data_IF_690323146811
#
_entry.id   IF_690323146811
#
_cell.length_a   1.000
_cell.length_b   1.000
_cell.length_c   1.000
_cell.angle_alpha   90.00
_cell.angle_beta   90.00
_cell.angle_gamma   90.00
#
_symmetry.space_group_name_H-M   'P 1'
#
loop_
_entity.id
_entity.type
_entity.pdbx_description
1 polymer ?
#
# COMPACT_ATOMS: atom_id res chain seq x y z
N UNK A 1 -13.57 98.18 -48.35
CA UNK A 1 -14.15 97.28 -48.86
C UNK A 1 -13.73 95.57 -48.80
N UNK A 2 -14.30 95.18 -48.72
CA UNK A 2 -14.75 93.85 -48.47
C UNK A 2 -14.71 92.87 -49.51
N UNK A 3 -13.58 92.25 -49.83
CA UNK A 3 -14.17 91.18 -51.15
C UNK A 3 -14.37 89.69 -50.32
N UNK A 4 -15.75 89.70 -51.01
CA UNK A 4 -16.67 88.24 -50.96
C UNK A 4 -15.89 87.00 -51.83
N UNK A 5 -15.54 86.19 -50.98
CA UNK A 5 -14.63 84.99 -51.21
C UNK A 5 -16.12 83.68 -51.56
N UNK A 6 -16.43 83.92 -52.30
CA UNK A 6 -17.46 82.93 -52.78
C UNK A 6 -16.81 81.39 -52.63
N UNK A 7 -17.31 80.36 -51.38
CA UNK A 7 -16.54 78.89 -51.79
C UNK A 7 -17.83 78.30 -52.26
N UNK A 8 -17.13 77.81 -53.21
CA UNK A 8 -17.70 76.69 -54.36
C UNK A 8 -18.03 75.17 -53.57
N UNK A 9 -19.26 74.96 -53.27
CA UNK A 9 -19.52 73.70 -52.40
C UNK A 9 -19.61 72.25 -53.25
N UNK A 10 -19.04 72.29 -54.48
CA UNK A 10 -19.00 70.93 -55.46
C UNK A 10 -18.16 70.05 -55.35
N UNK A 11 -17.73 69.27 -53.94
CA UNK A 11 -16.93 67.97 -54.16
C UNK A 11 -17.22 67.18 -52.74
N UNK A 12 -18.75 66.42 -53.00
CA UNK A 12 -19.51 65.55 -52.27
C UNK A 12 -18.22 64.23 -52.54
N UNK A 13 -17.26 64.12 -51.39
CA UNK A 13 -16.84 62.62 -51.39
C UNK A 13 -17.34 61.90 -51.48
N UNK A 14 -17.57 60.49 -52.27
CA UNK A 14 -18.57 59.63 -51.56
C UNK A 14 -17.83 59.04 -51.35
N UNK A 15 -18.07 58.41 -50.35
CA UNK A 15 -17.16 57.20 -48.95
C UNK A 15 -17.32 56.20 -50.07
N UNK A 16 -15.64 55.67 -50.39
CA UNK A 16 -15.08 54.03 -50.33
C UNK A 16 -15.88 53.19 -49.74
N UNK A 17 -16.70 52.38 -49.85
CA UNK A 17 -16.88 51.43 -49.89
C UNK A 17 -15.72 49.93 -49.81
N UNK A 18 -15.20 49.96 -48.57
CA UNK A 18 -14.36 49.07 -48.70
C UNK A 18 -14.56 47.86 -49.07
N UNK A 19 -13.92 47.24 -49.38
CA UNK A 19 -14.43 45.64 -50.10
C UNK A 19 -14.41 44.90 -48.67
N UNK A 20 -15.78 44.54 -48.45
CA UNK A 20 -15.92 43.71 -47.68
C UNK A 20 -15.41 42.26 -48.39
N UNK A 21 -13.96 42.11 -47.46
CA UNK A 21 -13.87 40.48 -48.31
C UNK A 21 -14.35 39.50 -47.06
N UNK A 22 -15.83 39.57 -47.12
CA UNK A 22 -15.88 37.75 -46.46
C UNK A 22 -15.61 36.97 -47.22
N UNK A 23 -14.44 36.45 -46.87
CA UNK A 23 -14.36 35.16 -47.04
C UNK A 23 -15.79 34.09 -47.00
N UNK A 24 -17.07 34.39 -47.61
CA UNK A 24 -18.03 33.63 -47.97
C UNK A 24 -17.44 32.33 -48.35
N UNK A 25 -17.18 30.89 -47.54
CA UNK A 25 -17.15 29.73 -48.14
C UNK A 25 -18.12 29.47 -49.08
N UNK A 26 -18.08 29.38 -49.91
CA UNK A 26 -18.83 28.86 -50.79
C UNK A 26 -18.95 27.66 -51.15
N UNK A 27 -20.01 26.99 -49.94
CA UNK A 27 -19.87 25.30 -50.26
C UNK A 27 -20.43 25.25 -51.60
N UNK A 28 -20.81 25.80 -52.52
CA UNK A 28 -21.32 25.57 -54.09
C UNK A 28 -19.73 25.19 -54.62
N UNK A 29 -18.75 25.73 -54.48
CA UNK A 29 -17.35 25.91 -55.36
C UNK A 29 -16.87 24.08 -54.47
N UNK A 30 -17.16 24.30 -53.28
CA UNK A 30 -16.25 22.67 -52.98
C UNK A 30 -17.15 21.41 -53.13
N UNK A 31 -18.94 21.63 -53.52
CA UNK A 31 -19.22 20.56 -53.83
C UNK A 31 -19.13 20.97 -55.39
N UNK A 32 -19.04 21.65 -56.11
CA UNK A 32 -18.88 21.24 -57.77
C UNK A 32 -17.26 20.67 -57.34
N UNK A 33 -16.07 21.11 -57.06
CA UNK A 33 -15.11 20.30 -57.03
C UNK A 33 -14.79 18.89 -56.43
N UNK A 34 -15.67 19.01 -55.64
CA UNK A 34 -15.75 17.19 -55.34
C UNK A 34 -16.57 16.23 -56.19
N UNK A 35 -17.69 17.19 -56.96
CA UNK A 35 -18.03 16.53 -58.13
C UNK A 35 -17.39 15.99 -59.40
N UNK A 36 -16.12 16.88 -59.88
CA UNK A 36 -15.37 17.17 -60.44
C UNK A 36 -14.71 16.17 -60.74
N UNK A 37 -14.08 16.00 -59.36
CA UNK A 37 -13.19 15.28 -58.91
C UNK A 37 -13.50 13.93 -58.74
N UNK A 38 -14.87 13.34 -58.55
CA UNK A 38 -15.32 12.27 -57.79
C UNK A 38 -14.75 11.07 -58.37
N UNK A 39 -13.93 10.83 -59.33
CA UNK A 39 -13.01 9.52 -59.81
C UNK A 39 -11.93 9.28 -59.06
N UNK A 40 -10.93 10.17 -58.88
CA UNK A 40 -9.92 10.44 -58.28
C UNK A 40 -10.17 10.76 -56.69
N UNK A 41 -11.09 11.10 -55.96
CA UNK A 41 -11.32 11.02 -54.80
C UNK A 41 -11.72 9.62 -54.50
N UNK A 42 -12.48 8.89 -55.46
CA UNK A 42 -13.00 7.79 -55.03
C UNK A 42 -12.03 7.03 -55.14
N UNK A 43 -10.90 6.75 -55.88
CA UNK A 43 -9.46 6.01 -56.16
C UNK A 43 -8.63 6.12 -55.16
N UNK A 44 -8.26 7.69 -54.62
CA UNK A 44 -7.80 8.12 -52.95
C UNK A 44 -9.04 7.11 -52.19
N UNK A 45 -9.82 7.42 -52.26
CA UNK A 45 -10.52 7.01 -50.97
C UNK A 45 -10.32 4.89 -50.99
N UNK A 46 -10.58 4.85 -52.28
CA UNK A 46 -10.97 3.27 -51.94
C UNK A 46 -8.88 2.61 -51.56
N UNK A 47 -8.25 3.23 -52.76
CA UNK A 47 -6.67 2.53 -52.16
C UNK A 47 -6.44 3.33 -50.75
N UNK A 48 -7.28 3.98 -50.06
CA UNK A 48 -6.86 4.49 -48.87
C UNK A 48 -7.81 3.66 -48.30
N UNK A 49 -8.82 2.56 -48.27
CA UNK A 49 -9.24 1.75 -47.73
C UNK A 49 -8.65 0.53 -47.63
N UNK A 50 -8.23 0.15 -48.93
CA UNK A 50 -7.34 -0.74 -49.10
C UNK A 50 -6.08 -0.85 -48.46
N UNK A 51 -5.39 0.32 -48.61
CA UNK A 51 -4.43 0.48 -47.28
C UNK A 51 -4.26 0.09 -45.66
N UNK A 52 -5.48 0.38 -45.37
CA UNK A 52 -6.26 0.46 -44.58
C UNK A 52 -6.53 -0.88 -43.68
N UNK A 53 -6.91 -1.51 -44.96
CA UNK A 53 -7.25 -3.16 -44.50
C UNK A 53 -5.95 -4.01 -44.45
N UNK A 54 -5.27 -3.63 -44.99
CA UNK A 54 -4.03 -4.01 -44.90
C UNK A 54 -3.33 -3.82 -43.85
N UNK A 55 -3.22 -2.85 -43.59
CA UNK A 55 -2.15 -2.36 -42.14
C UNK A 55 -3.03 -2.96 -40.98
N UNK A 56 -4.27 -2.70 -40.89
CA UNK A 56 -5.45 -3.50 -39.97
C UNK A 56 -5.17 -5.10 -39.48
N UNK A 57 -4.51 -5.31 -40.42
CA UNK A 57 -4.92 -6.81 -40.74
C UNK A 57 -3.46 -7.54 -39.97
N UNK A 58 -4.53 -8.85 -38.95
CA UNK A 58 -3.40 -9.31 -38.01
C UNK A 58 -1.56 -10.06 -38.77
N UNK A 59 -1.70 -9.75 -39.95
CA UNK A 59 0.16 -9.68 -40.84
C UNK A 59 1.12 -8.70 -39.69
N UNK A 60 0.28 -7.56 -39.63
CA UNK A 60 1.27 -6.39 -39.27
C UNK A 60 0.56 -6.33 -37.53
N UNK A 61 -0.16 -6.67 -36.88
CA UNK A 61 -0.35 -6.25 -35.95
C UNK A 61 -1.15 -7.82 -34.80
N UNK A 62 0.31 -8.00 -34.47
CA UNK A 62 0.04 -9.21 -33.49
C UNK A 62 -0.95 -9.06 -32.31
N UNK A 63 -2.54 -9.87 -33.13
CA UNK A 63 -3.38 -9.61 -31.51
C UNK A 63 -3.09 -9.97 -30.44
N UNK A 64 -2.89 -9.60 -29.05
CA UNK A 64 -3.04 -10.17 -27.44
C UNK A 64 -4.30 -10.12 -26.94
N UNK A 65 -4.32 -11.35 -26.37
CA UNK A 65 -5.21 -11.25 -25.02
C UNK A 65 -5.43 -10.85 -24.01
N UNK A 66 -5.60 -10.49 -23.81
CA UNK A 66 -5.84 -9.81 -21.64
C UNK A 66 -6.16 -10.74 -20.88
N UNK A 67 -5.98 -11.41 -19.85
CA UNK A 67 -6.41 -11.53 -18.65
C UNK A 67 -6.43 -11.09 -17.25
N UNK A 68 -7.22 -11.38 -16.70
CA UNK A 68 -7.32 -10.38 -15.25
C UNK A 68 -7.30 -11.57 -14.60
N UNK A 69 -6.89 -11.03 -13.25
CA UNK A 69 -7.15 -11.98 -12.13
C UNK A 69 -7.08 -10.60 -10.78
N UNK A 70 -8.41 -10.33 -10.22
CA UNK A 70 -8.11 -9.17 -9.09
C UNK A 70 -8.27 -10.23 -7.54
N UNK A 71 -7.45 -9.91 -6.68
CA UNK A 71 -6.98 -10.12 -5.13
C UNK A 71 -7.47 -9.22 -4.50
N UNK A 72 -8.43 -9.15 -3.38
CA UNK A 72 -8.83 -8.59 -2.68
C UNK A 72 -7.53 -8.97 -0.86
N UNK A 73 -6.96 -8.13 -0.49
CA UNK A 73 -6.13 -8.55 0.63
C UNK A 73 -7.03 -8.39 1.65
N UNK A 74 -7.14 -9.85 2.12
CA UNK A 74 -7.55 -9.89 3.59
C UNK A 74 -6.69 -9.47 5.00
N UNK A 75 -7.67 -8.67 6.19
CA UNK A 75 -6.93 -8.45 7.06
C UNK A 75 -6.71 -9.32 8.26
N UNK A 76 -5.15 -9.74 7.67
CA UNK A 76 -5.20 -11.10 9.05
C UNK A 76 -4.78 -10.60 10.51
N UNK A 77 -4.48 -8.96 10.32
CA UNK A 77 -4.32 -8.45 12.14
C UNK A 77 -6.09 -8.26 12.69
N UNK A 78 -6.80 -8.48 12.21
CA UNK A 78 -8.11 -7.35 12.73
C UNK A 78 -8.14 -8.71 13.53
N UNK A 79 -8.48 -10.02 13.16
CA UNK A 79 -8.75 -10.92 14.10
C UNK A 79 -8.40 -11.10 15.65
N UNK A 80 -6.55 -11.32 15.20
CA UNK A 80 -5.85 -11.12 16.28
C UNK A 80 -5.52 -9.65 17.11
N UNK A 81 -5.95 -9.14 16.76
CA UNK A 81 -6.28 -7.09 17.34
C UNK A 81 -7.12 -7.59 17.89
N UNK A 82 -8.73 -7.96 17.23
CA UNK A 82 -9.70 -8.05 18.17
C UNK A 82 -10.07 -8.86 19.14
N UNK A 83 -9.46 -10.51 19.25
CA UNK A 83 -9.10 -11.17 20.35
C UNK A 83 -7.97 -10.59 21.50
N UNK A 84 -6.68 -10.00 21.19
CA UNK A 84 -6.28 -9.27 22.01
C UNK A 84 -6.12 -8.25 22.48
N UNK A 85 -7.04 -7.19 21.94
CA UNK A 85 -7.28 -5.86 22.70
C UNK A 85 -8.08 -6.14 23.63
N UNK A 86 -8.12 -5.67 24.69
CA UNK A 86 -8.15 -5.41 26.13
C UNK A 86 -9.36 -3.84 26.27
N UNK A 87 -8.59 -3.08 25.09
CA UNK A 87 -9.28 -1.83 25.13
C UNK A 87 -10.77 -2.07 24.20
N UNK A 88 -12.08 -1.68 24.24
CA UNK A 88 -13.26 -1.20 23.62
C UNK A 88 -13.30 -0.41 22.69
N UNK A 89 -12.22 0.84 22.59
CA UNK A 89 -12.05 1.87 21.81
C UNK A 89 -11.41 1.57 20.61
N UNK A 90 -10.49 0.59 20.50
CA UNK A 90 -9.90 -0.40 19.53
C UNK A 90 -10.11 -1.28 18.65
N UNK A 91 -11.74 -1.25 18.72
CA UNK A 91 -12.62 -2.16 17.40
C UNK A 91 -11.83 -1.66 16.16
N UNK A 92 -11.00 -1.82 15.46
CA UNK A 92 -10.99 -1.96 14.29
C UNK A 92 -11.75 -3.22 13.78
N UNK A 93 -12.40 -2.43 12.51
CA UNK A 93 -13.55 -2.51 11.60
C UNK A 93 -13.07 -4.39 11.79
N UNK A 94 -13.34 -5.54 12.12
CA UNK A 94 -13.25 -6.98 11.55
C UNK A 94 -13.51 -7.19 10.20
N UNK A 95 -14.33 -6.04 9.37
CA UNK A 95 -14.75 -6.35 8.29
C UNK A 95 -13.76 -5.38 7.10
N UNK A 96 -12.90 -4.64 7.83
CA UNK A 96 -11.96 -3.94 6.96
C UNK A 96 -11.08 -4.50 5.65
N UNK A 97 -11.66 -4.27 4.70
CA UNK A 97 -11.05 -4.73 3.50
C UNK A 97 -10.40 -4.34 2.85
N UNK A 98 -9.00 -4.69 3.04
CA UNK A 98 -7.63 -4.35 2.24
C UNK A 98 -7.65 -2.31 2.43
N UNK A 99 -6.28 -2.17 3.65
CA UNK A 99 -5.55 -1.53 3.96
C UNK A 99 -4.46 -0.73 2.91
N UNK A 100 -4.18 -0.10 2.45
CA UNK A 100 -3.89 0.42 1.60
C UNK A 100 -2.50 -0.31 1.94
N UNK A 101 -1.60 -0.13 2.40
CA UNK A 101 -0.58 -0.63 3.00
C UNK A 101 -0.73 -2.46 2.62
N UNK A 102 -1.57 -3.00 3.17
CA UNK A 102 -1.83 -4.35 2.59
C UNK A 102 -1.72 -4.98 1.17
N UNK A 103 -2.37 -3.84 0.51
CA UNK A 103 -2.12 -3.68 -1.04
C UNK A 103 -0.81 -3.43 -1.45
N UNK A 104 -0.48 -2.69 -1.38
CA UNK A 104 1.26 -2.10 -1.38
C UNK A 104 2.06 -3.21 -1.17
N UNK A 105 1.94 -4.24 -0.10
CA UNK A 105 2.66 -5.08 0.34
C UNK A 105 2.47 -6.27 -0.80
N UNK A 106 1.23 -6.55 -0.76
CA UNK A 106 0.74 -7.30 -2.28
C UNK A 106 1.62 -7.30 -3.41
N UNK A 107 2.02 -5.83 -3.66
CA UNK A 107 1.96 -5.64 -5.23
C UNK A 107 4.18 -5.68 -5.16
N UNK A 108 4.41 -5.10 -3.91
CA UNK A 108 5.63 -5.57 -3.95
C UNK A 108 6.42 -6.82 -3.92
N UNK A 109 5.39 -8.04 -3.33
CA UNK A 109 5.68 -9.66 -3.37
C UNK A 109 5.64 -9.59 -4.52
N UNK A 110 4.62 -9.11 -5.45
CA UNK A 110 4.21 -9.48 -6.79
C UNK A 110 5.96 -9.16 -7.95
N UNK A 111 5.91 -7.88 -7.56
CA UNK A 111 7.32 -7.42 -8.37
C UNK A 111 8.57 -8.10 -7.89
N UNK A 112 8.52 -8.97 -6.90
CA UNK A 112 9.62 -9.90 -6.44
C UNK A 112 10.69 -10.54 -7.95
N UNK A 113 11.74 -10.35 -7.60
CA UNK A 113 12.23 -11.71 -8.48
C UNK A 113 12.05 -13.21 -8.03
N UNK A 114 11.90 -13.39 -7.21
CA UNK A 114 10.83 -15.02 -6.78
C UNK A 114 9.89 -15.47 -7.83
N UNK A 115 9.10 -14.77 -7.60
CA UNK A 115 7.50 -14.37 -8.50
C UNK A 115 7.89 -14.64 -10.34
N UNK A 116 8.48 -13.47 -10.69
CA UNK A 116 9.18 -13.21 -12.07
C UNK A 116 9.86 -14.69 -12.35
N UNK A 117 10.79 -15.18 -11.92
CA UNK A 117 11.78 -16.28 -11.96
C UNK A 117 11.23 -17.28 -11.98
N UNK A 118 10.11 -17.25 -11.41
CA UNK A 118 9.52 -18.59 -11.25
C UNK A 118 8.47 -18.98 -12.32
N UNK A 119 7.26 -17.80 -12.81
CA UNK A 119 6.91 -17.68 -14.42
C UNK A 119 7.97 -18.25 -15.14
N UNK A 120 8.67 -16.89 -15.36
CA UNK A 120 9.84 -17.48 -16.53
C UNK A 120 10.87 -18.30 -16.94
N UNK A 121 10.69 -19.60 -15.67
CA UNK A 121 11.00 -20.92 -15.94
C UNK A 121 9.81 -21.71 -15.91
N UNK A 122 8.25 -21.46 -15.34
CA UNK A 122 7.53 -22.25 -15.44
C UNK A 122 7.23 -22.22 -16.92
N UNK A 123 6.77 -21.15 -17.82
CA UNK A 123 6.43 -21.25 -19.13
C UNK A 123 7.39 -20.75 -20.31
N UNK A 124 8.74 -20.83 -19.69
CA UNK A 124 9.91 -20.79 -20.68
C UNK A 124 9.81 -19.43 -21.56
N UNK A 125 9.62 -18.46 -20.85
CA UNK A 125 9.30 -17.10 -21.31
C UNK A 125 9.97 -16.63 -22.60
N UNK A 126 11.84 -16.74 -22.01
CA UNK A 126 12.54 -17.16 -23.17
C UNK A 126 12.74 -17.51 -24.05
N UNK A 127 11.97 -18.57 -24.95
CA UNK A 127 11.20 -18.97 -25.78
C UNK A 127 9.82 -18.44 -26.42
N UNK A 128 9.37 -18.20 -25.92
CA UNK A 128 7.71 -18.05 -26.02
C UNK A 128 7.69 -16.62 -26.38
N UNK A 129 8.40 -15.54 -26.15
CA UNK A 129 8.48 -14.46 -26.00
C UNK A 129 9.80 -14.24 -27.63
N UNK A 130 10.20 -15.44 -28.00
CA UNK A 130 10.84 -15.96 -29.35
C UNK A 130 12.45 -14.61 -28.87
N UNK A 131 13.12 -14.31 -27.54
CA UNK A 131 13.88 -13.83 -27.35
C UNK A 131 15.47 -14.61 -27.84
N UNK A 132 16.31 -14.01 -28.59
CA UNK A 132 17.47 -14.36 -29.93
C UNK A 132 18.45 -14.86 -28.68
N UNK A 133 18.97 -16.13 -28.58
CA UNK A 133 20.41 -16.69 -28.18
C UNK A 133 21.08 -16.32 -28.00
N UNK A 134 21.41 -15.60 -29.57
CA UNK A 134 22.63 -15.07 -29.39
C UNK A 134 22.76 -12.99 -29.04
N UNK A 135 21.25 -12.60 -28.66
CA UNK A 135 21.25 -11.22 -27.98
C UNK A 135 22.09 -11.10 -26.86
N UNK A 136 23.33 -9.97 -26.71
CA UNK A 136 23.95 -9.60 -26.28
C UNK A 136 23.43 -9.02 -24.83
N UNK A 137 21.93 -8.79 -24.27
CA UNK A 137 21.10 -8.53 -23.23
C UNK A 137 20.56 -9.62 -23.15
N UNK A 138 20.04 -10.69 -23.20
CA UNK A 138 18.69 -11.34 -23.08
C UNK A 138 18.06 -11.18 -22.19
N UNK A 139 18.66 -11.38 -20.84
CA UNK A 139 17.49 -10.68 -19.46
C UNK A 139 17.15 -9.69 -19.26
N UNK A 140 17.67 -8.84 -20.38
CA UNK A 140 17.26 -7.42 -19.91
C UNK A 140 15.78 -7.07 -20.83
N UNK A 141 16.09 -8.14 -22.47
CA UNK A 141 14.79 -8.14 -23.76
C UNK A 141 13.55 -8.64 -22.63
N UNK A 142 13.89 -9.93 -22.00
CA UNK A 142 13.45 -10.78 -21.37
C UNK A 142 12.37 -9.43 -20.20
N UNK A 143 13.07 -9.30 -19.39
CA UNK A 143 12.46 -8.35 -18.32
C UNK A 143 11.69 -6.71 -19.04
N UNK A 144 12.05 -6.49 -20.05
CA UNK A 144 11.24 -5.44 -20.68
C UNK A 144 9.77 -6.11 -21.42
N UNK A 145 10.24 -7.36 -21.65
CA UNK A 145 8.61 -7.93 -22.34
C UNK A 145 8.06 -8.25 -21.45
N UNK A 146 8.29 -8.78 -20.16
CA UNK A 146 7.64 -8.95 -19.09
C UNK A 146 7.11 -8.24 -18.14
N UNK A 147 7.76 -7.11 -18.48
CA UNK A 147 7.24 -5.37 -17.86
C UNK A 147 5.89 -4.75 -18.30
N UNK A 148 6.37 -4.94 -20.03
CA UNK A 148 4.94 -4.74 -20.87
C UNK A 148 3.75 -5.53 -20.87
N UNK A 149 4.25 -7.36 -20.66
CA UNK A 149 3.09 -8.26 -20.90
C UNK A 149 2.31 -8.22 -19.70
N UNK A 150 2.80 -8.36 -18.96
CA UNK A 150 2.57 -8.55 -16.97
C UNK A 150 2.42 -7.38 -16.30
N UNK A 151 1.33 -6.63 -15.83
CA UNK A 151 1.38 -5.72 -14.96
C UNK A 151 0.45 -6.05 -13.83
N UNK A 152 0.72 -5.19 -12.65
CA UNK A 152 0.77 -5.26 -11.39
C UNK A 152 -0.28 -3.91 -11.09
N UNK A 153 -1.36 -3.75 -10.93
CA UNK A 153 -1.97 -2.55 -10.78
C UNK A 153 -2.81 -2.48 -8.85
N UNK A 154 -2.84 -1.70 -8.16
CA UNK A 154 -4.08 -1.27 -7.23
C UNK A 154 -5.28 -0.91 -7.74
N UNK A 155 -6.11 -1.30 -7.37
CA UNK A 155 -7.56 -0.66 -7.94
C UNK A 155 -7.92 0.84 -7.11
N UNK A 156 -9.23 1.19 -7.47
CA UNK A 156 -9.53 2.49 -6.19
C UNK A 156 -9.96 1.74 -5.36
N UNK A 157 -10.88 0.33 -5.56
CA UNK A 157 -11.10 -0.25 -3.93
C UNK A 157 -10.48 -1.29 -3.50
N UNK A 158 -8.94 -1.18 -3.30
CA UNK A 158 -7.35 -1.47 -2.62
C UNK A 158 -7.56 -2.78 -3.21
N UNK A 159 -8.27 -3.36 -4.00
CA UNK A 159 -7.83 -4.36 -4.92
C UNK A 159 -6.59 -4.82 -5.12
N UNK A 160 -5.72 -5.67 -5.63
CA UNK A 160 -4.75 -5.40 -6.21
C UNK A 160 -5.06 -6.68 -7.56
N UNK A 161 -4.95 -5.66 -9.50
CA UNK A 161 -5.27 -6.42 -10.04
C UNK A 161 -3.99 -6.93 -10.67
N UNK A 162 -3.93 -8.06 -11.46
CA UNK A 162 -2.89 -8.88 -12.01
C UNK A 162 -3.42 -8.49 -13.44
N UNK A 163 -3.02 -7.75 -14.32
CA UNK A 163 -3.25 -8.49 -15.70
C UNK A 163 -1.90 -8.86 -16.18
N UNK A 164 -2.56 -9.98 -17.69
CA UNK A 164 -1.48 -10.52 -18.02
C UNK A 164 -2.45 -10.47 -19.76
N UNK A 165 -0.90 -10.06 -20.39
CA UNK A 165 -1.52 -9.98 -21.92
C UNK A 165 -0.29 -10.78 -22.49
N UNK A 166 -1.07 -11.63 -23.48
CA UNK A 166 -0.56 -13.14 -24.65
C UNK A 166 -1.18 -12.86 -25.61
N UNK A 167 -0.35 -13.72 -26.67
CA UNK A 167 -0.60 -13.87 -28.23
C UNK A 167 -1.57 -15.67 -27.84
N UNK A 168 -1.62 -16.37 -27.06
CA UNK A 168 -2.33 -17.51 -26.44
C UNK A 168 -3.20 -17.09 -25.84
N UNK A 169 -4.75 -17.26 -25.41
CA UNK A 169 -5.47 -17.13 -24.56
C UNK A 169 -5.35 -17.89 -23.80
N UNK A 170 -5.37 -18.88 -23.70
CA UNK A 170 -5.24 -19.88 -22.84
C UNK A 170 -3.67 -19.98 -21.83
N UNK A 171 -2.85 -19.73 -22.45
CA UNK A 171 -1.55 -18.96 -21.51
C UNK A 171 -1.62 -17.91 -20.78
N UNK A 172 -2.06 -17.15 -21.44
CA UNK A 172 -2.16 -15.54 -20.43
C UNK A 172 -3.05 -15.93 -19.81
N UNK A 173 -4.06 -16.90 -19.25
CA UNK A 173 -5.35 -17.37 -18.06
C UNK A 173 -4.15 -18.08 -17.51
N UNK A 174 -3.65 -19.03 -17.97
CA UNK A 174 -2.29 -19.96 -16.82
C UNK A 174 -1.03 -19.15 -16.43
N UNK A 175 -0.80 -18.19 -16.90
CA UNK A 175 0.10 -17.04 -16.38
C UNK A 175 -0.44 -16.72 -15.19
N UNK A 176 -1.70 -15.69 -15.27
CA UNK A 176 -2.28 -15.28 -14.54
C UNK A 176 -3.00 -15.77 -13.51
N UNK A 177 -3.37 -17.28 -13.40
CA UNK A 177 -3.96 -17.68 -12.40
C UNK A 177 -2.47 -18.53 -11.65
N UNK A 178 -1.06 -18.65 -12.35
CA UNK A 178 0.03 -19.36 -11.53
C UNK A 178 0.82 -18.30 -10.86
N UNK A 179 0.44 -16.65 -11.44
CA UNK A 179 1.35 -15.39 -10.72
C UNK A 179 0.47 -15.72 -9.34
N UNK A 180 -1.30 -15.84 -8.97
CA UNK A 180 -1.77 -15.56 -8.24
C UNK A 180 -1.71 -16.77 -7.03
N UNK A 181 -1.50 -18.05 -7.34
CA UNK A 181 -1.20 -18.92 -6.39
C UNK A 181 0.48 -19.04 -5.75
N UNK A 182 1.17 -18.34 -7.08
CA UNK A 182 2.53 -18.33 -6.64
C UNK A 182 2.45 -17.20 -5.78
N UNK A 183 1.51 -16.25 -5.49
CA UNK A 183 1.89 -14.23 -4.35
C UNK A 183 1.06 -15.16 -3.30
N UNK A 184 0.08 -16.55 -3.37
CA UNK A 184 -0.67 -17.34 -1.97
C UNK A 184 0.19 -17.66 -1.67
N UNK A 185 1.29 -18.71 -2.10
CA UNK A 185 2.30 -19.02 -1.37
C UNK A 185 3.85 -18.41 -0.80
N UNK A 186 3.82 -17.13 -1.35
CA UNK A 186 4.93 -16.26 -0.92
C UNK A 186 4.21 -15.46 0.16
N UNK A 187 2.96 -15.02 0.23
CA UNK A 187 2.33 -14.54 1.26
C UNK A 187 2.54 -15.16 2.38
N UNK A 188 1.52 -16.42 2.56
CA UNK A 188 1.95 -17.40 3.11
C UNK A 188 2.87 -18.23 4.03
N UNK A 189 4.24 -17.99 3.37
CA UNK A 189 5.33 -18.48 3.62
C UNK A 189 6.07 -17.17 4.57
N UNK A 190 5.33 -15.91 4.20
CA UNK A 190 6.56 -14.89 4.15
C UNK A 190 5.81 -14.30 5.71
N UNK A 191 4.52 -15.09 5.82
CA UNK A 191 3.19 -14.87 7.26
C UNK A 191 3.92 -15.95 8.43
N UNK A 192 4.28 -16.96 7.85
CA UNK A 192 4.23 -18.05 8.84
C UNK A 192 5.80 -17.78 9.21
N UNK A 193 6.91 -17.78 8.49
CA UNK A 193 8.34 -17.03 8.72
C UNK A 193 8.37 -16.00 10.11
N UNK A 194 7.61 -14.99 9.80
CA UNK A 194 7.00 -14.05 10.71
C UNK A 194 6.38 -14.31 12.16
N UNK A 195 5.51 -15.44 11.90
CA UNK A 195 4.86 -15.65 13.00
C UNK A 195 5.71 -16.39 14.01
N UNK A 196 6.88 -17.42 13.67
CA UNK A 196 7.34 -18.41 14.10
C UNK A 196 8.61 -17.71 14.33
N UNK A 197 9.08 -16.72 14.03
CA UNK A 197 9.87 -15.18 15.09
C UNK A 197 9.13 -14.96 15.87
N UNK A 198 8.05 -14.15 15.82
CA UNK A 198 7.47 -13.93 17.20
C UNK A 198 6.79 -14.85 17.91
N UNK A 199 6.47 -15.49 17.85
CA UNK A 199 6.28 -17.02 18.83
C UNK A 199 7.61 -17.01 19.50
N UNK A 200 8.67 -17.34 19.15
CA UNK A 200 10.13 -17.57 19.31
C UNK A 200 10.57 -16.63 20.75
N UNK A 201 10.22 -15.13 20.24
CA UNK A 201 10.96 -14.32 21.12
C UNK A 201 9.74 -14.22 22.42
N UNK A 202 8.15 -14.16 22.18
CA UNK A 202 7.02 -14.71 23.33
C UNK A 202 8.00 -15.78 24.20
N UNK A 203 7.82 -17.09 23.77
CA UNK A 203 8.20 -18.02 24.28
C UNK A 203 9.52 -18.27 25.13
N UNK A 204 10.97 -17.22 24.67
CA UNK A 204 12.15 -16.97 25.63
C UNK A 204 11.69 -16.19 26.62
N UNK A 205 10.74 -14.86 26.31
CA UNK A 205 10.10 -13.78 27.27
C UNK A 205 9.67 -14.69 28.65
N UNK A 206 8.64 -15.74 27.81
CA UNK A 206 7.82 -16.31 29.55
C UNK A 206 8.91 -17.26 30.03
N UNK A 207 9.45 -17.69 29.25
CA UNK A 207 10.84 -18.68 30.00
C UNK A 207 11.18 -18.05 30.91
N UNK A 208 11.74 -16.81 30.43
CA UNK A 208 12.94 -15.71 31.37
C UNK A 208 11.87 -15.29 32.75
N UNK A 209 10.81 -15.19 32.37
CA UNK A 209 9.78 -14.49 33.32
C UNK A 209 9.02 -15.42 34.61
N UNK A 210 9.45 -16.85 33.65
CA UNK A 210 8.93 -18.16 34.72
C UNK A 210 10.21 -18.28 35.72
N UNK A 211 11.22 -18.30 35.07
CA UNK A 211 12.63 -18.37 36.01
C UNK A 211 12.81 -17.10 36.95
N UNK A 212 12.29 -15.97 36.52
CA UNK A 212 12.21 -14.90 37.68
C UNK A 212 11.51 -15.28 38.69
N UNK A 213 9.86 -16.05 38.65
CA UNK A 213 8.73 -16.23 39.41
C UNK A 213 9.54 -16.79 40.51
N UNK A 214 10.26 -18.43 39.91
CA UNK A 214 10.72 -19.03 40.55
C UNK A 214 12.29 -19.13 41.35
N UNK A 215 12.94 -17.76 41.02
CA UNK A 215 13.38 -16.88 41.89
C UNK A 215 12.73 -16.33 42.69
N UNK A 216 12.22 -15.79 42.41
CA UNK A 216 11.20 -14.77 43.01
C UNK A 216 10.67 -15.18 44.77
N UNK A 217 9.95 -16.85 44.64
CA UNK A 217 9.50 -17.62 44.95
C UNK A 217 10.43 -18.14 46.01
N UNK A 218 11.72 -18.87 45.99
CA UNK A 218 12.76 -19.01 46.58
C UNK A 218 13.37 -17.88 47.93
N UNK A 219 13.28 -16.46 47.24
CA UNK A 219 13.53 -15.73 47.82
C UNK A 219 12.39 -15.01 49.03
N UNK A 220 11.53 -15.98 48.73
CA UNK A 220 10.11 -15.60 49.78
C UNK A 220 10.33 -16.38 50.59
N UNK A 221 10.42 -17.96 50.15
CA UNK A 221 10.41 -18.88 51.30
C UNK A 221 11.47 -18.89 52.07
N UNK A 222 12.81 -18.35 51.22
CA UNK A 222 13.84 -18.06 52.63
C UNK A 222 13.62 -16.78 53.42
N UNK A 223 12.74 -16.06 53.09
CA UNK A 223 12.18 -15.09 54.16
C UNK A 223 11.46 -15.62 55.47
N UNK A 224 10.62 -16.38 54.22
CA UNK A 224 9.29 -16.71 54.98
C UNK A 224 10.04 -18.52 56.25
N UNK A 225 11.24 -18.59 56.20
CA UNK A 225 12.05 -19.77 56.86
C UNK A 225 12.63 -18.94 57.91
N UNK A 226 13.02 -17.65 57.95
CA UNK A 226 13.03 -16.82 58.88
C UNK A 226 12.42 -16.30 59.84
N UNK A 227 10.72 -16.68 59.75
CA UNK A 227 9.43 -16.03 60.13
C UNK A 227 8.77 -14.46 59.89
N UNK A 228 9.69 -14.43 58.58
CA UNK A 228 9.04 -12.92 57.64
C UNK A 228 7.89 -13.08 56.74
N UNK A 229 6.62 -13.42 57.11
CA UNK A 229 5.59 -13.64 56.72
C UNK A 229 4.96 -12.72 55.98
N UNK A 230 4.64 -11.81 56.58
CA UNK A 230 4.20 -9.93 55.94
C UNK A 230 5.49 -8.98 56.35
N UNK A 231 5.98 -8.44 55.64
CA UNK A 231 7.19 -7.28 56.21
C UNK A 231 6.30 -5.89 56.71
N UNK A 232 5.25 -5.88 55.83
CA UNK A 232 4.52 -4.46 56.36
C UNK A 232 3.75 -4.91 57.67
N UNK A 233 3.37 -5.68 57.69
CA UNK A 233 2.32 -5.80 59.05
C UNK A 233 3.43 -6.09 60.46
N UNK A 234 4.41 -7.38 60.11
CA UNK A 234 5.07 -6.92 61.20
C UNK A 234 5.92 -6.13 61.39
N UNK A 235 6.58 -5.29 60.16
CA UNK A 235 7.26 -3.88 60.82
C UNK A 235 6.21 -3.24 61.57
N UNK A 236 5.17 -3.06 61.38
CA UNK A 236 4.15 -1.91 61.80
C UNK A 236 3.72 -2.51 63.57
N UNK A 237 3.81 -3.69 63.65
CA UNK A 237 3.72 -4.21 64.93
C UNK A 237 4.86 -4.16 65.89
N UNK A 238 6.01 -4.42 65.08
CA UNK A 238 7.84 -4.21 65.52
C UNK A 238 7.78 -2.29 66.02
N UNK A 239 7.19 -1.73 65.20
CA UNK A 239 7.09 0.23 65.67
C UNK A 239 6.24 0.29 67.03
N UNK A 240 5.21 -0.55 66.69
CA UNK A 240 4.38 -0.40 68.07
C UNK A 240 4.48 -0.65 69.04
N UNK A 241 4.88 -2.14 69.33
CA UNK A 241 6.00 -2.43 70.29
C UNK A 241 6.89 -1.81 70.91
N UNK A 242 7.81 -1.33 69.96
CA UNK A 242 9.24 -0.78 70.36
C UNK A 242 8.62 0.70 71.13
N UNK A 243 7.08 1.86 70.09
CA UNK A 243 7.25 2.74 70.64
C UNK A 243 6.16 2.58 72.17
N UNK A 244 5.68 1.72 72.41
CA UNK A 244 4.87 1.16 73.73
C UNK A 244 6.04 0.78 74.99
N UNK A 245 7.01 0.19 74.03
CA UNK A 245 8.30 -0.10 75.51
C UNK A 245 8.96 1.15 75.80
N UNK A 246 9.53 1.94 74.49
CA UNK A 246 9.70 3.81 75.18
C UNK A 246 8.50 4.54 75.95
N UNK A 247 7.47 4.21 75.92
CA UNK A 247 6.63 4.82 76.61
C UNK A 247 6.94 4.43 78.09
N UNK A 248 6.66 3.41 78.42
CA UNK A 248 6.88 2.68 79.50
C UNK A 248 8.30 2.50 80.54
N UNK A 249 9.32 2.82 79.94
CA UNK A 249 10.75 3.22 80.22
C UNK A 249 10.48 4.59 80.58
N UNK A 250 9.65 5.10 79.97
CA UNK A 250 9.75 6.92 80.26
C UNK A 250 9.02 7.12 81.22
N UNK A 251 7.68 6.48 81.55
CA UNK A 251 6.91 6.06 82.67
C UNK A 251 8.00 6.03 83.94
N UNK A 252 8.75 4.73 83.54
CA UNK A 252 9.34 4.24 84.96
C UNK A 252 10.34 5.30 85.34
N UNK A 253 11.03 5.94 84.59
CA UNK A 253 11.21 6.77 84.93
C UNK A 253 11.02 7.84 85.42
N UNK A 254 10.29 8.28 84.81
CA UNK A 254 9.90 9.48 85.80
C UNK A 254 9.09 9.13 87.09
N UNK A 255 8.85 7.84 87.64
CA UNK A 255 7.82 7.36 88.83
C UNK A 255 9.73 7.16 89.45
N UNK A 256 10.46 6.74 89.44
CA UNK A 256 11.75 6.69 89.63
C UNK A 256 12.50 8.18 89.89
N UNK A 257 12.15 9.19 89.39
CA UNK A 257 12.46 10.51 89.06
C UNK A 257 11.79 10.89 90.68
N UNK A 258 10.00 11.04 90.50
CA UNK A 258 9.51 11.29 91.47
C UNK A 258 9.66 10.65 92.84
N UNK A 259 9.94 9.66 93.05
CA UNK A 259 10.41 8.57 94.20
C UNK A 259 11.69 9.54 95.08
N UNK A 260 12.62 9.94 94.01
CA UNK A 260 14.16 10.49 94.11
C UNK A 260 13.63 11.84 94.72
N UNK A 261 12.91 12.21 94.08
CA UNK A 261 12.71 13.93 94.78
C UNK A 261 11.91 13.62 96.18
N UNK A 262 10.98 12.83 96.49
CA UNK A 262 10.25 12.75 97.48
C UNK A 262 11.00 12.23 98.71
N UNK A 263 12.50 11.37 98.84
CA UNK A 263 13.06 11.05 99.38
C UNK A 263 14.50 12.11 99.94
N UNK A 264 14.09 13.11 99.61
CA UNK A 264 15.45 14.67 99.56
C UNK A 264 14.65 15.19 100.28
N UNK A 265 13.22 15.55 100.07
CA UNK A 265 12.19 16.51 100.83
C UNK A 265 12.41 15.71 102.15
#
# INVERSE_FOLDING_TARGET
NPTLYFYDSSSVDTPQTMPNNQNEYDSSGIFRFLWTHRLLLGLCGLSGALLGVLFSSSWFVTPLYESKVVFYPATVNSISKALLSDNPSDKTDVLEFGAEEQSDQLIQILYSDDIRDSIVRRFDLMNHYEIPANAKFRNTLLQKEYEKLIQFKRTEYMSVEITVRDRDPKIAAEIANTIAALLDQTKNKIQSEQTQKSFKIVENQYLAKKAWIEKLNDSLNFFRSQGIFDYELQADHLTEVQVQSLSTRAEDQGKVETLRKLKVS
#
